data_IF_096192495484
#
_entry.id   IF_096192495484
#
_cell.length_a   1.000
_cell.length_b   1.000
_cell.length_c   1.000
_cell.angle_alpha   90.00
_cell.angle_beta   90.00
_cell.angle_gamma   90.00
#
_symmetry.space_group_name_H-M   'P 1'
#
loop_
_entity.id
_entity.type
_entity.pdbx_description
1 polymer ?
#
# COMPACT_ATOMS: atom_id res chain seq x y z
N UNK A 1 75.79 11.23 -16.97
CA UNK A 1 74.18 11.08 -17.93
C UNK A 1 72.97 10.72 -17.08
N UNK A 2 72.44 11.82 -16.50
CA UNK A 2 71.25 12.05 -15.37
C UNK A 2 70.26 12.05 -15.75
N UNK A 3 69.09 11.06 -16.10
CA UNK A 3 68.07 11.00 -16.16
C UNK A 3 67.07 11.94 -15.55
N UNK A 4 66.35 13.32 -16.20
CA UNK A 4 66.00 14.10 -15.99
C UNK A 4 64.30 13.60 -16.01
N UNK A 5 63.80 13.62 -14.54
CA UNK A 5 62.37 12.68 -14.21
C UNK A 5 61.42 14.07 -14.92
N UNK A 6 60.52 14.09 -15.55
CA UNK A 6 59.52 14.99 -15.92
C UNK A 6 58.38 14.38 -14.60
N UNK A 7 57.99 15.55 -13.63
CA UNK A 7 57.59 15.99 -12.62
C UNK A 7 56.25 15.77 -13.13
N UNK A 8 54.70 14.93 -12.97
CA UNK A 8 53.85 14.87 -13.68
C UNK A 8 52.82 15.91 -12.97
N UNK A 9 52.35 16.65 -14.12
CA UNK A 9 51.69 17.24 -13.66
C UNK A 9 50.16 17.08 -13.14
N UNK A 10 50.18 18.24 -11.98
CA UNK A 10 48.66 18.05 -11.47
C UNK A 10 47.57 18.30 -11.78
N UNK A 11 46.74 17.30 -12.23
CA UNK A 11 45.42 18.34 -13.13
C UNK A 11 44.68 18.86 -12.21
N UNK A 12 44.64 20.07 -12.53
CA UNK A 12 43.95 21.41 -12.27
C UNK A 12 42.48 20.89 -12.31
N UNK A 13 41.65 20.47 -10.80
CA UNK A 13 40.13 20.41 -11.55
C UNK A 13 39.59 21.39 -11.29
N UNK A 14 39.17 21.83 -12.46
CA UNK A 14 37.81 23.02 -12.80
C UNK A 14 36.80 22.81 -11.80
N UNK A 15 37.03 23.28 -10.54
CA UNK A 15 35.56 23.34 -9.85
C UNK A 15 33.93 23.36 -10.59
N UNK A 16 34.16 24.60 -11.40
CA UNK A 16 32.96 24.56 -11.84
C UNK A 16 31.95 23.48 -12.53
N UNK A 17 33.15 22.89 -13.73
CA UNK A 17 32.78 21.42 -13.86
C UNK A 17 32.25 20.40 -13.31
N UNK A 18 33.03 19.91 -12.41
CA UNK A 18 32.86 19.20 -11.10
C UNK A 18 31.77 19.60 -10.46
N UNK A 19 31.18 20.73 -9.74
CA UNK A 19 30.19 20.84 -9.33
C UNK A 19 28.61 20.58 -10.11
N UNK A 20 28.92 20.54 -11.44
CA UNK A 20 27.71 20.36 -12.49
C UNK A 20 27.46 18.77 -12.67
N UNK A 21 28.68 17.95 -12.93
CA UNK A 21 28.75 16.75 -12.68
C UNK A 21 27.74 16.13 -11.39
N UNK A 22 28.88 16.74 -10.09
CA UNK A 22 27.89 15.91 -8.85
C UNK A 22 26.39 16.22 -9.33
N UNK A 23 25.99 17.19 -9.31
CA UNK A 23 24.63 17.74 -9.23
C UNK A 23 23.99 16.86 -10.08
N UNK A 24 24.50 16.44 -11.59
CA UNK A 24 23.74 15.55 -12.42
C UNK A 24 23.62 14.01 -11.41
N UNK A 25 25.33 13.39 -11.10
CA UNK A 25 24.79 12.21 -9.98
C UNK A 25 24.19 12.19 -9.32
N UNK A 26 23.88 13.61 -8.42
CA UNK A 26 23.07 13.33 -6.72
C UNK A 26 21.51 13.29 -7.96
N UNK A 27 21.30 14.00 -8.76
CA UNK A 27 19.91 14.05 -9.13
C UNK A 27 19.42 12.72 -9.48
N UNK A 28 20.79 11.81 -10.58
CA UNK A 28 20.17 10.38 -11.04
C UNK A 28 20.05 9.28 -9.87
N UNK A 29 21.05 9.89 -8.51
CA UNK A 29 20.62 8.76 -7.25
C UNK A 29 19.18 9.24 -6.81
N UNK A 30 19.07 10.24 -6.77
CA UNK A 30 17.75 10.59 -6.21
C UNK A 30 16.36 10.25 -7.07
N UNK A 31 16.42 10.09 -8.57
CA UNK A 31 15.14 9.29 -9.30
C UNK A 31 15.86 7.82 -9.09
N UNK A 32 16.71 7.31 -8.94
CA UNK A 32 16.86 5.79 -8.43
C UNK A 32 16.28 5.11 -7.17
N UNK A 33 15.88 6.08 -5.54
CA UNK A 33 15.81 6.31 -4.72
C UNK A 33 14.49 5.90 -5.01
N UNK A 34 13.87 7.05 -5.64
CA UNK A 34 12.11 7.41 -5.96
C UNK A 34 11.54 6.10 -6.63
N UNK A 35 12.21 5.40 -7.77
CA UNK A 35 11.77 4.52 -8.78
C UNK A 35 11.96 3.18 -7.89
N UNK A 36 12.95 3.24 -7.12
CA UNK A 36 12.65 1.91 -5.80
C UNK A 36 11.90 2.42 -4.85
N UNK A 37 11.69 2.85 -4.31
CA UNK A 37 10.53 3.56 -3.25
C UNK A 37 9.23 2.97 -3.71
N UNK A 38 9.07 3.85 -5.17
CA UNK A 38 7.77 2.94 -5.86
C UNK A 38 7.33 1.48 -5.93
N UNK A 39 8.84 0.89 -6.39
CA UNK A 39 8.47 -0.87 -6.51
C UNK A 39 8.66 -1.03 -5.39
N UNK A 40 9.01 -0.83 -3.94
CA UNK A 40 8.54 -1.84 -2.88
C UNK A 40 7.44 -1.28 -2.39
N UNK A 41 6.99 -0.03 -2.87
CA UNK A 41 5.81 0.25 -2.02
C UNK A 41 4.55 -0.59 -3.31
N UNK A 42 4.74 -0.78 -4.63
CA UNK A 42 4.25 -1.87 -5.46
C UNK A 42 4.11 -3.43 -5.44
N UNK A 43 4.86 -3.69 -4.45
CA UNK A 43 5.65 -5.06 -4.53
C UNK A 43 4.69 -5.35 -2.74
N UNK A 44 4.64 -4.33 -1.91
CA UNK A 44 3.89 -4.93 -0.32
C UNK A 44 2.58 -4.14 -0.20
N UNK A 45 2.61 -2.78 -0.50
CA UNK A 45 0.79 -2.20 -0.02
C UNK A 45 -0.14 -2.13 -1.00
N UNK A 46 -0.26 -3.31 -1.89
CA UNK A 46 -1.72 -3.63 -3.16
C UNK A 46 -2.22 -4.78 -2.50
N UNK A 47 -3.38 -4.43 -1.90
CA UNK A 47 -4.52 -4.97 -1.64
C UNK A 47 -4.30 -6.25 -2.38
N UNK A 48 -4.39 -6.63 -3.55
CA UNK A 48 -4.43 -7.55 -4.21
C UNK A 48 -3.44 -8.61 -4.02
N UNK A 49 -2.14 -8.27 -3.69
CA UNK A 49 -1.27 -8.97 -3.33
C UNK A 49 -1.21 -9.41 -1.78
N UNK A 50 -2.30 -9.24 -1.19
CA UNK A 50 -2.12 -10.40 0.20
C UNK A 50 -1.76 -11.69 0.28
N UNK A 51 -1.25 -11.95 1.73
CA UNK A 51 -0.62 -13.17 1.86
C UNK A 51 -1.91 -14.15 1.81
N UNK A 52 -1.61 -15.87 1.49
CA UNK A 52 -2.23 -16.38 1.36
C UNK A 52 -3.31 -16.73 3.08
N UNK A 53 -3.91 -17.41 3.42
CA UNK A 53 -3.96 -17.95 4.89
C UNK A 53 -5.36 -18.91 4.81
N UNK A 54 -6.05 -19.54 5.70
CA UNK A 54 -6.53 -20.39 6.07
C UNK A 54 -8.22 -20.21 5.97
N UNK A 55 -9.43 -20.31 5.31
CA UNK A 55 -10.28 -20.63 5.09
C UNK A 55 -11.03 -20.50 6.45
N UNK A 56 -12.19 -19.20 6.56
CA UNK A 56 -12.57 -18.81 7.52
C UNK A 56 -14.20 -18.97 7.85
N UNK A 57 -14.54 -18.00 6.89
CA UNK A 57 -15.83 -18.45 6.53
C UNK A 57 -16.35 -17.65 4.88
N UNK A 58 -17.62 -17.81 4.62
CA UNK A 58 -18.06 -17.22 3.37
C UNK A 58 -19.54 -16.40 3.58
N UNK A 59 -19.66 -15.32 2.80
CA UNK A 59 -21.42 -14.53 3.24
C UNK A 59 -22.07 -14.17 1.80
N UNK A 60 -22.91 -14.91 1.33
CA UNK A 60 -23.22 -14.78 0.33
C UNK A 60 -24.28 -13.27 -0.14
N UNK A 61 -24.40 -12.23 -1.20
CA UNK A 61 -25.17 -11.64 -0.90
C UNK A 61 -26.44 -12.45 -1.17
N UNK A 62 -27.39 -11.04 -0.89
CA UNK A 62 -28.85 -11.14 -0.85
C UNK A 62 -29.90 -11.82 -1.68
N UNK A 63 -29.23 -11.23 -3.27
CA UNK A 63 -29.68 -11.75 -4.35
C UNK A 63 -28.61 -13.29 -4.94
N UNK A 64 -27.36 -13.56 -4.25
CA UNK A 64 -27.32 -14.69 -4.39
C UNK A 64 -26.26 -14.57 -5.35
N UNK A 65 -25.93 -13.66 -5.76
CA UNK A 65 -24.96 -13.73 -7.19
C UNK A 65 -23.29 -13.38 -7.14
N UNK A 66 -22.94 -12.71 -5.55
CA UNK A 66 -21.56 -12.41 -5.10
C UNK A 66 -21.36 -13.25 -3.73
N UNK A 67 -20.69 -13.37 -3.47
CA UNK A 67 -19.81 -13.89 -2.23
C UNK A 67 -18.47 -13.30 -1.83
N UNK A 68 -18.43 -13.18 -0.30
CA UNK A 68 -17.17 -12.89 0.42
C UNK A 68 -16.52 -13.99 0.85
N UNK A 69 -15.57 -14.77 0.45
CA UNK A 69 -15.07 -15.67 1.08
C UNK A 69 -13.52 -14.66 2.23
N UNK A 70 -13.67 -15.26 3.82
CA UNK A 70 -13.05 -14.47 4.52
C UNK A 70 -11.37 -15.71 5.09
N UNK A 71 -10.34 -15.19 4.58
CA UNK A 71 -9.42 -15.96 5.05
C UNK A 71 -8.82 -15.06 6.55
N UNK A 72 -8.44 -16.15 7.34
CA UNK A 72 -7.53 -16.11 8.53
C UNK A 72 -6.41 -16.15 8.02
N UNK A 73 -5.25 -15.16 7.94
CA UNK A 73 -3.82 -15.12 7.98
C UNK A 73 -2.86 -14.97 9.10
N UNK A 74 -2.38 -15.88 9.34
CA UNK A 74 -1.37 -15.91 10.78
C UNK A 74 0.18 -15.74 9.70
N UNK A 75 0.64 -14.38 10.69
CA UNK A 75 1.92 -14.37 10.61
C UNK A 75 2.91 -14.99 11.33
N UNK A 76 2.79 -15.56 12.22
CA UNK A 76 3.66 -16.71 13.13
C UNK A 76 3.27 -16.46 14.50
N UNK A 77 4.08 -17.11 14.98
CA UNK A 77 3.83 -17.37 16.75
C UNK A 77 3.58 -15.73 17.44
N UNK A 78 4.14 -15.03 17.00
CA UNK A 78 3.90 -13.70 18.12
C UNK A 78 3.34 -12.78 17.04
N UNK A 79 2.48 -13.10 15.94
CA UNK A 79 2.14 -11.77 15.46
C UNK A 79 0.61 -12.49 15.58
N UNK A 80 -0.28 -11.10 15.99
CA UNK A 80 -1.33 -11.08 15.49
C UNK A 80 -1.91 -12.08 14.40
N UNK A 81 -3.43 -11.93 14.07
CA UNK A 81 -4.05 -12.39 13.23
C UNK A 81 -4.36 -11.61 12.44
N UNK A 82 -4.50 -11.59 11.26
CA UNK A 82 -5.15 -10.77 9.92
C UNK A 82 -6.57 -11.38 9.14
N UNK A 83 -7.80 -10.66 9.32
CA UNK A 83 -8.42 -11.47 8.01
C UNK A 83 -8.08 -10.45 6.85
N UNK A 84 -8.48 -11.34 5.78
CA UNK A 84 -8.78 -10.71 4.34
C UNK A 84 -10.17 -11.61 3.90
N UNK A 85 -10.90 -10.58 2.83
CA UNK A 85 -11.89 -10.94 2.20
C UNK A 85 -11.79 -10.73 0.76
N UNK A 86 -12.12 -11.84 0.19
CA UNK A 86 -12.24 -12.20 -1.44
C UNK A 86 -13.60 -11.75 -1.94
N UNK A 87 -13.79 -10.81 -2.94
CA UNK A 87 -14.89 -10.87 -3.41
C UNK A 87 -14.78 -11.73 -4.87
N UNK A 88 -15.58 -13.17 -4.92
CA UNK A 88 -15.97 -13.68 -5.96
C UNK A 88 -17.80 -13.85 -6.53
N UNK A 89 -17.32 -14.46 -7.49
CA UNK A 89 -19.12 -14.70 -7.74
C UNK A 89 -19.39 -16.00 -7.71
N UNK A 90 -21.02 -15.98 -7.67
CA UNK A 90 -21.73 -17.26 -6.72
C UNK A 90 -20.54 -18.65 -7.63
N UNK A 91 -20.16 -18.66 -8.42
CA UNK A 91 -19.07 -19.82 -8.79
C UNK A 91 -18.05 -20.01 -8.02
N UNK A 92 -17.62 -18.98 -7.38
CA UNK A 92 -16.40 -18.88 -6.69
C UNK A 92 -15.02 -18.61 -7.45
N UNK A 93 -15.27 -18.33 -8.61
CA UNK A 93 -14.49 -17.31 -9.30
C UNK A 93 -14.13 -15.62 -8.62
N UNK A 94 -12.86 -15.73 -8.27
CA UNK A 94 -12.03 -14.60 -7.67
C UNK A 94 -12.45 -13.36 -8.78
N UNK A 95 -12.88 -12.31 -7.70
CA UNK A 95 -13.24 -10.88 -8.87
C UNK A 95 -11.71 -10.15 -8.29
N UNK A 96 -11.42 -9.67 -6.56
CA UNK A 96 -10.30 -8.49 -5.79
C UNK A 96 -10.21 -9.15 -4.73
N UNK A 97 -9.72 -8.75 -4.40
CA UNK A 97 -9.69 -8.94 -2.75
C UNK A 97 -10.28 -7.32 -1.92
N UNK A 98 -11.42 -7.13 -0.82
CA UNK A 98 -11.89 -5.72 -0.51
C UNK A 98 -11.51 -5.58 0.67
N UNK A 99 -11.49 -6.46 1.52
CA UNK A 99 -10.82 -5.95 2.91
C UNK A 99 -9.53 -7.04 3.43
N UNK A 100 -9.09 -6.16 4.06
CA UNK A 100 -7.75 -5.94 4.80
C UNK A 100 -7.67 -5.68 6.12
N UNK A 101 -7.93 -6.24 7.54
CA UNK A 101 -8.26 -5.85 8.18
C UNK A 101 -6.58 -6.57 9.50
N UNK A 102 -5.93 -5.87 10.71
CA UNK A 102 -4.74 -6.25 11.00
C UNK A 102 -4.88 -5.35 12.48
N UNK A 103 -5.14 -5.69 13.68
CA UNK A 103 -5.23 -7.15 14.13
C UNK A 103 -6.36 -7.89 13.55
N UNK A 104 -7.03 -8.69 13.82
CA UNK A 104 -8.29 -9.74 13.14
C UNK A 104 -8.30 -10.60 13.75
N UNK A 105 -9.55 -11.73 13.60
CA UNK A 105 -9.39 -13.09 14.22
C UNK A 105 -11.10 -13.84 13.70
N UNK A 106 -12.09 -12.45 13.35
CA UNK A 106 -13.42 -13.24 13.17
C UNK A 106 -13.55 -12.06 11.75
N UNK A 107 -14.48 -12.50 10.87
CA UNK A 107 -15.58 -11.84 10.16
C UNK A 107 -17.20 -12.20 10.45
N UNK A 108 -17.45 -10.77 10.93
CA UNK A 108 -18.73 -10.34 11.24
C UNK A 108 -19.25 -9.63 9.64
N UNK A 109 -20.16 -10.23 9.09
CA UNK A 109 -20.63 -9.84 8.16
C UNK A 109 -22.12 -9.54 7.93
N UNK A 110 -22.50 -8.39 7.65
CA UNK A 110 -24.06 -7.67 7.59
C UNK A 110 -24.32 -7.41 6.20
N UNK A 111 -25.03 -7.59 5.44
CA UNK A 111 -25.85 -7.09 4.09
C UNK A 111 -26.50 -5.98 4.28
N UNK A 112 -26.50 -5.16 3.59
CA UNK A 112 -27.22 -3.94 3.85
C UNK A 112 -28.01 -4.09 2.21
N UNK A 113 -27.87 -4.81 1.65
CA UNK A 113 -28.72 -4.67 0.24
C UNK A 113 -27.55 -5.58 -0.76
N UNK A 114 -27.50 -5.78 -1.80
CA UNK A 114 -26.83 -6.62 -2.94
C UNK A 114 -25.92 -6.02 -3.15
N UNK A 115 -25.27 -4.94 -2.98
CA UNK A 115 -23.80 -4.56 -2.98
C UNK A 115 -23.39 -3.74 -1.97
N UNK A 116 -23.89 -3.39 -0.56
CA UNK A 116 -23.16 -3.36 -0.10
C UNK A 116 -23.21 -4.34 1.43
N UNK A 117 -22.21 -4.24 2.17
CA UNK A 117 -21.89 -4.94 3.09
C UNK A 117 -21.23 -4.14 4.43
N UNK A 118 -21.67 -4.31 5.96
CA UNK A 118 -21.02 -4.24 6.72
C UNK A 118 -19.76 -5.03 7.32
N UNK A 119 -18.40 -5.21 7.52
CA UNK A 119 -17.52 -6.04 7.54
C UNK A 119 -16.80 -5.94 8.34
N UNK A 120 -16.84 -6.54 9.74
CA UNK A 120 -16.70 -5.64 11.10
C UNK A 120 -16.31 -4.26 11.62
N UNK A 121 -17.98 -3.80 11.34
CA UNK A 121 -18.14 -2.42 11.32
C UNK A 121 -17.69 -1.50 10.23
N UNK A 122 -17.24 -2.17 9.32
CA UNK A 122 -16.57 -1.37 8.05
C UNK A 122 -17.47 -1.16 6.91
N UNK A 123 -18.01 -0.60 6.60
CA UNK A 123 -19.63 -0.27 5.27
C UNK A 123 -18.35 -0.44 4.18
N UNK A 124 -18.88 -1.21 2.81
CA UNK A 124 -18.24 -1.40 2.06
C UNK A 124 -18.82 -1.67 0.50
N UNK A 125 -19.27 -0.67 -0.39
CA UNK A 125 -19.88 -1.00 -1.37
C UNK A 125 -18.34 -2.00 -2.55
N UNK A 126 -18.79 -3.47 -2.40
CA UNK A 126 -18.12 -4.29 -3.32
C UNK A 126 -17.79 -3.94 -4.52
N UNK A 127 -18.48 -2.73 -5.08
CA UNK A 127 -17.69 -2.82 -7.17
C UNK A 127 -16.79 -1.63 -6.44
N UNK A 128 -17.51 -0.61 -5.45
CA UNK A 128 -16.64 0.58 -5.47
C UNK A 128 -15.44 0.74 -4.36
N UNK A 129 -15.42 0.44 -3.30
CA UNK A 129 -14.91 0.39 -2.21
C UNK A 129 -14.04 -1.03 -1.91
N UNK A 130 -13.02 -0.38 -1.13
CA UNK A 130 -11.89 -1.91 -0.40
C UNK A 130 -11.35 -1.10 0.49
N UNK A 131 -11.61 -2.01 2.12
CA UNK A 131 -11.28 -1.47 3.32
C UNK A 131 -9.20 -2.39 3.68
N UNK A 132 -8.92 -1.11 3.73
CA UNK A 132 -7.34 -1.74 3.71
C UNK A 132 -6.79 -1.28 5.46
N UNK A 133 -6.48 -1.46 6.33
CA UNK A 133 -6.17 -0.90 7.76
C UNK A 133 -4.61 0.11 7.08
N UNK A 134 -3.70 -0.74 6.39
CA UNK A 134 -3.08 0.00 6.34
C UNK A 134 -2.97 1.31 6.13
N UNK A 135 -4.06 2.04 5.10
CA UNK A 135 -4.42 3.36 4.53
C UNK A 135 -5.58 4.22 5.79
N UNK A 136 -5.77 3.81 6.15
CA UNK A 136 -6.15 4.32 7.84
C UNK A 136 -5.94 5.43 8.61
N UNK A 137 -4.55 5.44 8.91
CA UNK A 137 -4.19 6.34 9.14
C UNK A 137 -3.45 7.84 8.34
N UNK A 138 -3.57 7.67 6.89
CA UNK A 138 -3.55 8.62 6.21
C UNK A 138 -4.62 9.25 5.57
N UNK A 139 -6.02 8.29 5.41
CA UNK A 139 -7.42 9.14 5.54
C UNK A 139 -7.85 9.77 6.58
N UNK A 140 -7.43 9.38 8.18
CA UNK A 140 -7.73 10.51 9.18
C UNK A 140 -7.00 11.35 9.39
N UNK A 141 -5.63 11.62 8.83
CA UNK A 141 -5.22 12.59 9.00
C UNK A 141 -5.00 13.72 7.69
N UNK A 142 -5.72 13.23 6.62
CA UNK A 142 -6.23 13.83 5.42
C UNK A 142 -7.53 14.63 5.89
N UNK A 143 -8.53 14.15 6.64
CA UNK A 143 -9.97 14.46 7.04
C UNK A 143 -9.65 15.65 8.30
N UNK A 144 -8.65 15.49 9.60
CA UNK A 144 -7.98 16.07 10.37
C UNK A 144 -7.44 17.78 9.71
N UNK A 145 -6.80 17.35 8.27
CA UNK A 145 -6.13 18.47 7.87
C UNK A 145 -7.08 19.21 7.05
N UNK A 146 -8.25 18.55 6.86
CA UNK A 146 -9.56 18.97 5.77
C UNK A 146 -10.39 20.04 6.80
N UNK A 147 -10.83 19.86 7.98
CA UNK A 147 -11.30 20.00 9.21
C UNK A 147 -10.88 21.60 9.51
N UNK A 148 -9.32 21.40 9.62
CA UNK A 148 -8.80 22.43 9.87
C UNK A 148 -8.95 23.49 9.03
N UNK A 149 -8.53 23.32 7.88
CA UNK A 149 -8.50 24.16 7.07
C UNK A 149 -9.89 24.53 6.17
N UNK A 150 -10.67 24.68 7.19
CA UNK A 150 -12.15 24.69 6.80
C UNK A 150 -12.25 26.10 7.91
N UNK A 151 -11.70 25.67 9.33
CA UNK A 151 -11.83 26.45 10.64
C UNK A 151 -10.82 27.67 10.37
N UNK A 152 -10.10 27.49 9.32
CA UNK A 152 -9.08 29.45 9.31
C UNK A 152 -9.92 29.90 8.30
N UNK A 153 -10.55 29.58 7.46
CA UNK A 153 -10.98 29.92 5.75
C UNK A 153 -12.34 30.68 6.38
N UNK A 154 -13.26 30.06 7.73
CA UNK A 154 -13.97 30.53 7.46
C UNK A 154 -14.29 31.96 8.89
N UNK A 155 -13.14 32.67 8.93
CA UNK A 155 -12.41 33.72 9.42
C UNK A 155 -12.35 34.75 8.78
#
# INVERSE_FOLDING_TARGET
MSKVYKSNGSAEVNNGSFKRILIKLLKTILMLILLFSFFVYWLFFDINRLPHGEFLSESLSPDGKYKIKFYLINGGATTAYGVRGELCYKNGLKIRNIYWNYPEDKADVKWINNHVVIINGHRLDIFKDSFDFRKESLKRLIEKLRSKKQKFHGK
#
